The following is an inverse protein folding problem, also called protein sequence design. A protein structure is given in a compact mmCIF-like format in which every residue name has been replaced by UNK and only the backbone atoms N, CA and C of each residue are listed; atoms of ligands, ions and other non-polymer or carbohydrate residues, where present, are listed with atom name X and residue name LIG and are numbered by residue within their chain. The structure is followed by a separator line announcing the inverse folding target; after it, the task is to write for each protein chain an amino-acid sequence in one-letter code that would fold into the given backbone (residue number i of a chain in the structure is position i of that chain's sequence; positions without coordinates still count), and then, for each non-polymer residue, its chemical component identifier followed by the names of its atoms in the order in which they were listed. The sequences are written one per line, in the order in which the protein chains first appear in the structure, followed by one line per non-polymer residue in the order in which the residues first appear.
data_IF_491501982719
#
_entry.id   IF_491501982719
#
_cell.length_a   1.000
_cell.length_b   1.000
_cell.length_c   1.000
_cell.angle_alpha   90.00
_cell.angle_beta   90.00
_cell.angle_gamma   90.00
#
_symmetry.space_group_name_H-M   'P 1'
#
loop_
_entity.id
_entity.type
_entity.pdbx_description
1 polymer ?
#
# COMPACT_ATOMS: atom_id res chain seq x y z
N UNK A 1 -14.25 -11.85 -12.97
CA UNK A 1 -13.12 -10.95 -13.14
C UNK A 1 -12.71 -11.16 -11.56
N UNK A 2 -11.59 -11.90 -11.12
CA UNK A 2 -11.49 -11.75 -9.57
C UNK A 2 -10.70 -10.26 -8.90
N UNK A 3 -11.16 -9.67 -8.10
CA UNK A 3 -10.62 -8.75 -7.66
C UNK A 3 -9.34 -8.96 -7.44
N UNK A 4 -8.34 -7.50 -8.16
CA UNK A 4 -6.72 -7.68 -8.28
C UNK A 4 -6.12 -7.58 -7.32
N UNK A 5 -7.26 -6.49 -5.99
CA UNK A 5 -6.33 -6.44 -4.45
C UNK A 5 -6.68 -7.73 -3.66
N UNK A 6 -7.69 -8.96 -4.19
CA UNK A 6 -7.87 -9.53 -3.23
C UNK A 6 -6.67 -10.39 -3.59
N UNK A 7 -6.28 -11.21 -5.43
CA UNK A 7 -5.67 -11.53 -5.44
C UNK A 7 -4.09 -11.42 -4.75
N UNK A 8 -3.71 -10.28 -4.98
CA UNK A 8 -2.32 -9.65 -4.40
C UNK A 8 -2.13 -9.94 -2.88
N UNK A 9 -3.07 -9.78 -2.31
CA UNK A 9 -2.99 -10.18 -1.37
C UNK A 9 -3.17 -11.60 -0.78
N UNK A 10 -3.23 -12.23 -1.28
CA UNK A 10 -3.28 -14.08 -1.21
C UNK A 10 -4.66 -14.68 -0.75
N UNK A 11 -5.22 -13.57 -1.30
CA UNK A 11 -7.34 -13.80 -0.70
C UNK A 11 -7.56 -13.25 0.57
N UNK A 12 -6.29 -12.82 1.41
CA UNK A 12 -6.72 -11.71 2.44
C UNK A 12 -8.08 -11.02 2.29
N UNK A 13 -8.91 -10.42 2.75
CA UNK A 13 -9.51 -9.30 2.73
C UNK A 13 -9.61 -8.42 3.27
N UNK A 14 -8.93 -8.60 4.57
CA UNK A 14 -8.17 -6.98 5.63
C UNK A 14 -7.47 -6.23 4.84
N UNK A 15 -6.34 -6.97 4.43
CA UNK A 15 -5.33 -6.99 3.37
C UNK A 15 -5.93 -6.14 2.30
N UNK A 16 -6.71 -6.78 1.47
CA UNK A 16 -7.16 -6.76 0.29
C UNK A 16 -8.07 -5.11 0.36
N UNK A 17 -9.19 -4.86 1.42
CA UNK A 17 -9.58 -3.34 1.95
C UNK A 17 -8.35 -2.47 2.26
N UNK A 18 -7.49 -2.19 3.27
CA UNK A 18 -6.63 -2.10 3.67
C UNK A 18 -5.34 -1.55 2.27
N UNK A 19 -5.07 -2.47 1.49
CA UNK A 19 -4.49 -1.93 0.12
C UNK A 19 -5.40 -0.96 -0.36
N UNK A 20 -6.62 -1.40 -0.96
CA UNK A 20 -7.24 0.16 -1.49
C UNK A 20 -7.80 1.45 -0.55
N UNK A 21 -7.74 1.18 0.78
CA UNK A 21 -7.71 2.28 1.55
C UNK A 21 -6.59 3.34 1.43
N UNK A 22 -5.45 2.58 1.60
CA UNK A 22 -3.87 3.43 1.53
C UNK A 22 -3.87 3.95 0.18
N UNK A 23 -4.51 3.30 -1.40
CA UNK A 23 -4.49 3.47 -2.65
C UNK A 23 -5.28 4.93 -2.41
N UNK A 24 -6.53 5.22 -1.87
CA UNK A 24 -7.19 5.85 -1.73
C UNK A 24 -6.64 7.04 -1.07
N UNK A 25 -6.06 7.10 -0.32
CA UNK A 25 -5.45 7.96 0.40
C UNK A 25 -4.34 8.63 -0.10
N UNK A 26 -3.58 8.11 -0.94
CA UNK A 26 -2.48 8.28 -1.60
C UNK A 26 -3.36 9.46 -3.23
N UNK A 27 -4.66 8.86 -3.71
CA UNK A 27 -5.39 9.33 -4.81
C UNK A 27 -5.58 11.02 -4.41
N UNK A 28 -5.58 11.01 -3.04
CA UNK A 28 -6.07 12.32 -2.35
C UNK A 28 -5.30 13.25 -1.40
N UNK A 29 -4.49 12.57 -0.83
CA UNK A 29 -3.50 13.14 0.28
C UNK A 29 -1.85 13.47 -0.91
N UNK A 30 -1.06 12.39 -1.51
CA UNK A 30 0.10 12.73 -2.06
C UNK A 30 0.42 13.64 -3.43
N UNK A 31 0.83 13.84 -3.70
CA UNK A 31 1.23 14.34 -4.77
C UNK A 31 1.96 14.20 -6.50
N UNK A 32 2.14 14.62 -7.34
CA UNK A 32 2.74 14.08 -8.43
C UNK A 32 2.22 12.54 -8.70
N UNK A 33 3.56 11.86 -9.14
CA UNK A 33 3.33 10.81 -10.28
C UNK A 33 2.42 9.65 -8.92
N UNK A 34 2.54 9.48 -7.84
CA UNK A 34 2.04 8.72 -6.78
C UNK A 34 0.29 9.06 -6.68
N UNK A 35 -0.20 10.16 -6.87
CA UNK A 35 -1.37 10.85 -6.75
C UNK A 35 -2.06 10.03 -8.37
N UNK A 36 -1.10 10.54 -9.02
CA UNK A 36 -2.01 9.77 -10.28
C UNK A 36 -2.03 7.83 -10.73
N UNK A 37 -0.75 7.68 -10.44
CA UNK A 37 -0.67 6.42 -10.17
C UNK A 37 -1.97 5.65 -8.85
N UNK A 38 -2.01 6.24 -7.98
CA UNK A 38 -3.27 5.91 -7.18
C UNK A 38 -4.72 6.07 -8.12
N UNK A 39 -4.80 7.02 -8.59
CA UNK A 39 -6.70 7.60 -9.27
C UNK A 39 -5.85 5.87 -10.70
N UNK A 40 -5.21 6.09 -11.27
CA UNK A 40 -4.98 5.16 -12.80
C UNK A 40 -5.72 3.85 -11.89
N UNK A 41 -5.19 3.46 -10.78
CA UNK A 41 -4.95 2.20 -9.90
C UNK A 41 -6.27 1.74 -9.85
N UNK A 42 -6.88 2.98 -8.78
CA UNK A 42 -8.70 2.86 -8.30
C UNK A 42 -9.81 3.15 -9.32
N UNK A 43 -9.37 3.71 -11.18
CA UNK A 43 -9.68 3.59 -12.02
C UNK A 43 -9.97 2.64 -12.80
N UNK A 44 -9.01 1.55 -12.34
CA UNK A 44 -8.97 -0.01 -13.37
C UNK A 44 -8.42 0.29 -14.53
N UNK A 45 -7.50 1.57 -14.75
CA UNK A 45 -6.57 1.27 -15.97
C UNK A 45 -5.80 1.25 -15.88
N UNK A 46 -4.78 0.93 -14.50
CA UNK A 46 -3.49 0.26 -14.50
C UNK A 46 -3.93 -0.49 -13.40
N UNK A 47 -3.08 -1.82 -13.63
CA UNK A 47 -2.99 -2.45 -12.11
C UNK A 47 -1.93 -2.69 -11.51
N UNK A 48 -2.06 -2.88 -10.33
CA UNK A 48 -0.76 -2.23 -9.24
C UNK A 48 0.72 -3.23 -9.77
N UNK A 49 0.20 -4.28 -9.61
CA UNK A 49 1.67 -4.83 -10.79
C UNK A 49 2.09 -4.05 -11.77
N UNK A 50 1.45 -3.47 -12.81
CA UNK A 50 1.95 -3.16 -13.78
C UNK A 50 2.16 -1.34 -13.37
N UNK A 51 1.79 -0.73 -11.95
CA UNK A 51 2.57 0.43 -11.93
C UNK A 51 3.70 0.12 -10.96
N UNK A 52 4.08 -1.00 -10.76
CA UNK A 52 5.16 -1.50 -9.58
C UNK A 52 6.37 -1.73 -10.68
N UNK A 53 5.83 -2.07 -11.66
CA UNK A 53 6.60 -2.96 -12.72
C UNK A 53 6.83 -1.64 -13.63
N UNK A 54 6.64 -0.36 -13.83
CA UNK A 54 6.60 0.54 -14.52
C UNK A 54 7.79 1.84 -13.75
N UNK A 55 8.80 1.84 -15.02
CA UNK A 55 10.00 2.60 -14.70
C UNK A 55 9.65 3.89 -14.07
N UNK A 56 8.66 4.37 -14.43
CA UNK A 56 8.20 5.78 -14.02
C UNK A 56 7.56 5.91 -12.52
N UNK A 57 6.58 5.19 -12.32
CA UNK A 57 5.81 4.63 -10.92
C UNK A 57 6.74 3.71 -9.91
N UNK A 58 7.40 2.98 -10.43
CA UNK A 58 7.84 1.68 -9.72
C UNK A 58 9.52 2.74 -8.75
N UNK A 59 9.71 3.27 -9.63
CA UNK A 59 10.99 4.55 -8.68
C UNK A 59 10.77 5.14 -7.35
N UNK A 60 9.75 5.73 -7.99
CA UNK A 60 8.77 6.68 -6.89
C UNK A 60 8.20 5.31 -5.76
N UNK A 61 7.70 4.52 -5.90
CA UNK A 61 7.31 3.77 -4.92
C UNK A 61 8.59 3.43 -4.20
N UNK A 62 9.81 2.92 -4.97
CA UNK A 62 10.85 2.16 -4.31
C UNK A 62 11.02 3.64 -3.38
N UNK A 63 11.44 4.34 -3.64
CA UNK A 63 11.79 5.95 -2.66
C UNK A 63 11.37 5.81 -1.76
N UNK A 64 9.67 5.73 -1.41
CA UNK A 64 8.92 5.77 -0.50
C UNK A 64 8.61 4.81 0.62
N UNK A 65 9.26 3.32 -0.30
CA UNK A 65 9.23 2.57 0.41
C UNK A 65 10.82 2.47 1.29
N UNK A 66 11.74 2.72 1.02
CA UNK A 66 12.60 3.26 1.59
C UNK A 66 13.06 4.20 2.31
N UNK A 67 12.29 4.94 2.43
CA UNK A 67 12.48 6.00 3.46
C UNK A 67 11.50 5.42 4.84
N UNK A 68 10.27 4.48 4.23
CA UNK A 68 9.70 3.95 5.50
C UNK A 68 10.52 2.95 6.16
N UNK A 69 11.65 1.85 5.08
CA UNK A 69 12.26 0.84 5.98
C UNK A 69 13.64 1.99 6.53
N UNK A 70 13.88 2.78 6.07
CA UNK A 70 14.70 3.73 6.71
C UNK A 70 14.36 4.01 8.27
N UNK A 71 13.30 4.45 8.18
CA UNK A 71 12.38 4.51 10.05
C UNK A 71 12.78 3.81 10.35
N UNK A 72 11.30 3.09 10.25
CA UNK A 72 11.42 1.66 10.67
C UNK A 72 12.69 0.80 11.63
N UNK A 73 13.80 0.75 10.59
CA UNK A 73 15.39 0.67 11.34
C UNK A 73 15.60 1.04 12.01
N UNK A 74 15.31 2.50 12.10
CA UNK A 74 16.03 3.27 13.60
C UNK A 74 15.38 3.04 14.64
N UNK A 75 13.57 2.57 14.45
CA UNK A 75 13.04 2.36 15.94
C UNK A 75 13.56 1.40 16.79
N UNK A 76 12.98 1.25 17.78
CA UNK A 76 13.49 0.32 18.93
C UNK A 76 12.77 -1.19 18.59
N UNK A 77 13.42 -1.83 19.13
CA UNK A 77 12.13 -3.71 19.01
C UNK A 77 10.89 -3.04 19.62
N UNK A 78 10.17 -2.26 20.58
CA UNK A 78 9.48 -2.11 21.39
C UNK A 78 8.44 -1.14 20.00
N UNK A 79 8.78 -0.03 19.52
CA UNK A 79 8.31 0.88 18.84
C UNK A 79 7.95 -0.16 17.72
N UNK A 80 8.64 -1.31 17.26
CA UNK A 80 8.63 -2.43 15.89
C UNK A 80 7.36 -3.19 16.50
N UNK A 81 7.63 -3.27 17.46
CA UNK A 81 6.44 -4.21 17.77
C UNK A 81 4.92 -3.57 18.28
N UNK A 82 5.11 -2.38 18.64
CA UNK A 82 3.67 -1.88 18.43
C UNK A 82 3.50 -1.45 17.26
N UNK A 83 4.19 -0.90 16.16
CA UNK A 83 3.49 -0.69 14.77
C UNK A 83 3.34 -1.63 14.20
N UNK A 84 3.77 -2.85 14.32
CA UNK A 84 3.16 -4.45 13.57
C UNK A 84 2.11 -4.77 14.74
N UNK A 85 1.52 -4.49 16.04
CA UNK A 85 0.63 -5.01 16.45
C UNK A 85 -0.82 -3.88 16.29
N UNK A 86 -0.63 -2.90 16.14
CA UNK A 86 -1.10 -1.65 15.44
C UNK A 86 -1.76 -1.98 13.73
N UNK A 87 -0.64 -2.28 13.02
CA UNK A 87 -0.78 -2.78 11.95
C UNK A 87 -1.47 -3.98 11.68
N UNK A 88 -1.45 -5.12 12.49
CA UNK A 88 -2.39 -6.63 12.55
C UNK A 88 -3.82 -6.02 13.26
N UNK A 89 -3.76 -5.08 14.21
CA UNK A 89 -5.28 -4.70 14.91
C UNK A 89 -6.39 -3.99 13.22
N UNK A 90 -5.51 -3.29 12.61
CA UNK A 90 -6.31 -2.65 11.63
C UNK A 90 -6.33 -3.37 10.67
N UNK A 91 -5.77 -4.45 10.18
CA UNK A 91 -6.36 -5.77 9.28
C UNK A 91 -7.88 -6.16 10.20
N UNK A 92 -7.58 -6.92 11.34
CA UNK A 92 -8.36 -7.17 11.59
C UNK A 92 -9.81 -6.77 11.35
N UNK A 93 -9.68 -5.25 12.10
CA UNK A 93 -11.01 -4.77 11.78
C UNK A 93 -11.41 -4.48 10.38
N UNK A 94 -10.92 -4.43 9.49
CA UNK A 94 -11.10 -4.53 8.10
C UNK A 94 -11.39 -6.09 7.71
N UNK A 95 -10.86 -7.12 8.44
CA UNK A 95 -11.19 -8.64 7.83
C UNK A 95 -12.98 -8.39 8.57
N UNK A 96 -13.25 -7.64 9.02
CA UNK A 96 -14.60 -8.12 9.73
C UNK A 96 -15.68 -7.25 8.77
#
# INVERSE_FOLDING_TARGET
MTDEFLDLTGGDVGRSKALQENLSRLAKESDGLLREMAKAVLAGELTLRDAASNDVYGAELIDRSRDFWTTYKEMSPEEQADLAARGQQHLDELAD
#
